data_IF_093232728902
#
_entry.id   IF_093232728902
#
_cell.length_a   1.000
_cell.length_b   1.000
_cell.length_c   1.000
_cell.angle_alpha   90.00
_cell.angle_beta   90.00
_cell.angle_gamma   90.00
#
_symmetry.space_group_name_H-M   'P 1'
#
loop_
_entity.id
_entity.type
_entity.pdbx_description
1 polymer ?
#
# COMPACT_ATOMS: atom_id res chain seq x y z
N UNK A 1 -20.55 10.29 1.77
CA UNK A 1 -20.86 9.69 0.24
C UNK A 1 -19.42 10.13 -0.72
N UNK A 2 -18.90 8.63 -1.43
CA UNK A 2 -17.50 9.03 -1.84
C UNK A 2 -17.71 10.05 -3.37
N UNK A 3 -17.05 10.84 -3.05
CA UNK A 3 -16.85 11.23 -4.59
C UNK A 3 -16.41 10.66 -5.89
N UNK A 4 -17.51 10.78 -6.93
CA UNK A 4 -17.27 10.38 -8.16
C UNK A 4 -16.02 11.04 -8.79
N UNK A 5 -15.30 10.40 -9.84
CA UNK A 5 -14.35 10.84 -10.26
C UNK A 5 -14.49 9.90 -11.65
N UNK A 6 -14.22 11.20 -13.45
CA UNK A 6 -14.08 10.62 -14.46
C UNK A 6 -13.00 9.03 -14.77
N UNK A 7 -13.29 8.16 -14.86
CA UNK A 7 -12.31 6.76 -15.54
C UNK A 7 -11.80 7.99 -16.59
N UNK A 8 -10.33 7.04 -16.97
CA UNK A 8 -9.54 7.64 -17.85
C UNK A 8 -10.42 7.54 -19.69
N UNK A 9 -10.63 8.63 -20.80
CA UNK A 9 -11.33 8.41 -22.01
C UNK A 9 -10.53 6.82 -22.76
N UNK A 10 -9.77 6.65 -22.63
CA UNK A 10 -8.88 5.42 -22.55
C UNK A 10 -8.66 4.30 -21.89
N UNK A 11 -8.87 2.80 -22.42
CA UNK A 11 -8.77 1.62 -21.83
C UNK A 11 -7.16 1.92 -21.13
N UNK A 12 -7.51 1.64 -20.25
CA UNK A 12 -6.12 1.63 -19.22
C UNK A 12 -5.72 0.37 -18.89
N UNK A 13 -4.70 -0.83 -19.27
CA UNK A 13 -4.60 -1.93 -19.29
C UNK A 13 -3.08 -1.40 -17.63
N UNK A 14 -3.11 -1.88 -16.41
CA UNK A 14 -2.06 -1.76 -15.74
C UNK A 14 -1.01 -2.83 -15.32
N UNK A 15 0.37 -2.62 -15.66
CA UNK A 15 0.84 -3.93 -15.79
C UNK A 15 1.22 -4.01 -14.40
N UNK A 16 1.03 -4.98 -13.48
CA UNK A 16 2.20 -5.37 -12.36
C UNK A 16 3.53 -5.38 -12.16
N UNK A 17 3.86 -4.94 -11.48
CA UNK A 17 5.50 -5.36 -11.27
C UNK A 17 6.03 -5.86 -9.67
N UNK A 18 6.57 -6.87 -9.40
CA UNK A 18 7.33 -7.40 -8.28
C UNK A 18 6.94 -6.28 -7.66
N UNK A 19 6.60 -6.44 -6.05
CA UNK A 19 6.58 -5.67 -5.05
C UNK A 19 8.17 -5.50 -4.34
N UNK A 20 8.67 -4.29 -4.52
CA UNK A 20 9.89 -3.78 -4.06
C UNK A 20 9.81 -2.38 -3.48
N UNK A 21 10.91 -2.22 -2.14
CA UNK A 21 11.12 -0.28 -2.04
C UNK A 21 11.69 0.57 -2.80
N UNK A 22 11.88 0.35 -3.56
CA UNK A 22 12.74 1.55 -4.47
C UNK A 22 11.20 2.19 -5.39
N UNK A 23 10.47 1.09 -6.50
CA UNK A 23 9.78 1.31 -6.84
C UNK A 23 8.44 1.70 -5.60
N UNK A 24 8.16 1.65 -4.82
CA UNK A 24 6.75 2.04 -4.05
C UNK A 24 7.76 3.41 -3.19
N UNK A 25 8.85 3.41 -3.03
CA UNK A 25 8.72 4.55 -1.96
C UNK A 25 7.93 5.67 -2.04
N UNK A 26 7.82 6.36 -2.74
CA UNK A 26 6.70 7.59 -2.81
C UNK A 26 5.52 6.96 -2.25
N UNK A 27 4.76 5.91 -2.08
CA UNK A 27 3.84 5.58 -1.60
C UNK A 27 3.82 5.25 -0.36
N UNK A 28 5.17 4.82 0.16
CA UNK A 28 5.11 4.36 1.53
C UNK A 28 6.53 3.09 1.57
N UNK A 29 6.36 2.00 2.51
CA UNK A 29 7.26 1.45 2.62
C UNK A 29 6.78 -0.19 2.57
N UNK A 30 7.79 -1.16 2.24
CA UNK A 30 7.67 -2.61 1.92
C UNK A 30 8.32 -3.24 3.28
N UNK A 31 7.51 -3.77 3.93
CA UNK A 31 8.29 -4.42 5.32
C UNK A 31 8.58 -5.88 4.41
N UNK A 32 9.37 -6.39 4.63
CA UNK A 32 9.83 -7.31 4.73
C UNK A 32 11.76 -8.10 4.93
N UNK A 33 11.92 -9.38 5.04
CA UNK A 33 12.96 -9.46 5.46
C UNK A 33 14.01 -9.50 4.70
N UNK A 34 14.81 -8.21 4.81
CA UNK A 34 16.05 -7.56 3.95
C UNK A 34 17.37 -8.60 3.61
N UNK A 35 17.53 -9.41 4.10
CA UNK A 35 18.82 -10.38 3.86
C UNK A 35 18.09 -12.04 4.59
N UNK A 36 17.25 -12.72 3.63
CA UNK A 36 16.06 -13.49 3.99
C UNK A 36 17.65 -14.97 3.76
N UNK A 37 18.87 -14.64 3.43
CA UNK A 37 20.04 -15.79 3.21
C UNK A 37 20.58 -15.71 4.56
N UNK A 38 20.67 -14.54 5.20
CA UNK A 38 21.20 -14.46 6.73
C UNK A 38 20.38 -15.47 7.43
N UNK A 39 21.50 -16.49 8.16
CA UNK A 39 20.99 -17.35 9.51
C UNK A 39 22.14 -16.52 10.63
N UNK A 40 20.98 -15.86 11.72
CA UNK A 40 21.39 -15.35 13.04
C UNK A 40 22.34 -16.47 13.40
N UNK A 41 23.20 -15.87 13.90
CA UNK A 41 24.21 -16.69 14.73
C UNK A 41 24.93 -15.73 15.83
N UNK A 42 25.46 -16.74 16.97
CA UNK A 42 26.29 -15.83 18.29
C UNK A 42 27.44 -15.40 17.48
N UNK A 43 27.85 -16.19 16.42
CA UNK A 43 29.25 -15.88 15.78
C UNK A 43 29.25 -14.82 14.51
N UNK A 44 28.30 -14.26 13.91
CA UNK A 44 28.22 -13.85 12.99
C UNK A 44 28.73 -12.45 13.19
N UNK A 45 29.65 -11.60 12.48
CA UNK A 45 30.65 -11.27 12.77
C UNK A 45 30.45 -9.84 11.80
N UNK A 46 29.84 -10.07 10.32
CA UNK A 46 29.40 -8.67 9.73
C UNK A 46 27.72 -8.72 9.96
N UNK A 47 27.03 -7.79 10.69
CA UNK A 47 25.65 -7.84 10.37
C UNK A 47 24.81 -6.98 9.14
N UNK A 48 23.96 -7.35 8.21
CA UNK A 48 23.21 -6.54 7.66
C UNK A 48 23.06 -5.32 8.09
N UNK A 49 22.80 -4.59 6.74
CA UNK A 49 22.69 -2.91 7.65
C UNK A 49 21.09 -2.60 8.09
N UNK A 50 21.31 -1.99 9.40
CA UNK A 50 19.71 -1.16 9.91
C UNK A 50 19.74 -2.57 10.81
N UNK A 51 20.55 -3.46 11.02
CA UNK A 51 20.28 -4.59 11.72
C UNK A 51 21.05 -4.93 13.23
N UNK A 52 20.11 -4.83 14.57
CA UNK A 52 21.63 -5.62 16.02
C UNK A 52 21.12 -7.43 16.25
N UNK A 53 22.07 -7.76 16.63
CA UNK A 53 21.95 -9.22 17.11
C UNK A 53 21.03 -9.04 18.43
N UNK A 54 20.34 -9.89 18.55
CA UNK A 54 19.28 -10.01 19.85
C UNK A 54 19.32 -11.50 20.11
N UNK A 55 18.30 -11.88 21.48
CA UNK A 55 18.52 -13.39 22.03
C UNK A 55 19.59 -13.52 21.67
N UNK A 56 20.57 -13.43 22.55
CA UNK A 56 21.56 -14.18 23.30
C UNK A 56 22.24 -14.52 21.84
N UNK A 57 22.01 -13.91 20.26
CA UNK A 57 22.43 -14.31 19.17
C UNK A 57 21.76 -15.41 18.05
N UNK A 58 20.50 -15.76 19.01
CA UNK A 58 20.12 -16.16 17.54
C UNK A 58 18.85 -15.29 17.19
N UNK A 59 19.11 -14.49 17.02
CA UNK A 59 18.07 -13.52 16.58
C UNK A 59 18.46 -11.83 15.62
N UNK A 60 18.46 -11.63 14.48
CA UNK A 60 18.50 -10.36 14.42
C UNK A 60 17.00 -9.88 13.81
N UNK A 61 17.58 -8.63 15.08
CA UNK A 61 16.45 -7.30 14.66
C UNK A 61 16.72 -6.48 13.76
N UNK A 62 16.04 -6.14 12.96
CA UNK A 62 16.06 -4.82 11.83
C UNK A 62 14.91 -3.96 12.13
N UNK A 63 15.75 -2.58 12.79
CA UNK A 63 15.15 -1.62 13.62
C UNK A 63 14.51 -0.73 12.51
N UNK A 64 13.73 0.41 12.58
CA UNK A 64 12.49 0.79 11.88
C UNK A 64 12.51 0.50 10.87
N UNK A 65 11.72 -0.56 10.42
CA UNK A 65 11.50 -1.02 9.21
C UNK A 65 10.25 -0.48 8.52
N UNK A 66 9.69 0.26 9.35
CA UNK A 66 8.40 1.54 8.82
C UNK A 66 8.18 2.30 10.17
N UNK A 67 7.49 3.57 9.65
CA UNK A 67 6.82 4.29 10.77
C UNK A 67 5.58 4.50 10.96
N UNK A 68 4.81 4.26 12.11
CA UNK A 68 3.29 4.91 12.56
C UNK A 68 3.36 6.58 12.27
N UNK A 69 2.73 7.21 11.73
CA UNK A 69 2.32 8.48 11.71
C UNK A 69 0.63 8.95 11.65
N UNK A 70 0.62 9.72 13.26
CA UNK A 70 -0.41 10.23 13.80
C UNK A 70 -0.41 11.90 13.24
N UNK A 71 -1.51 11.97 12.55
CA UNK A 71 -1.06 13.45 12.20
C UNK A 71 -2.84 14.41 12.88
N UNK A 72 -3.41 13.11 13.08
CA UNK A 72 -5.16 13.54 13.34
C UNK A 72 -5.03 14.94 14.53
N UNK A 73 -4.02 15.04 15.23
CA UNK A 73 -3.53 16.51 15.91
C UNK A 73 -4.21 17.57 15.06
N UNK A 74 -3.82 17.30 14.12
CA UNK A 74 -3.96 18.72 12.92
C UNK A 74 -5.72 18.86 12.11
N UNK A 75 -6.27 17.12 13.22
CA UNK A 75 -7.53 17.51 11.74
C UNK A 75 -8.79 18.21 12.46
N UNK A 76 -9.78 18.92 11.64
CA UNK A 76 -10.77 19.60 12.37
C UNK A 76 -11.54 19.43 13.04
N UNK A 77 -11.81 18.25 13.38
CA UNK A 77 -12.88 17.46 14.63
C UNK A 77 -11.89 17.81 15.72
N UNK A 78 -10.79 17.93 16.01
CA UNK A 78 -10.28 17.79 17.08
C UNK A 78 -10.01 16.54 17.74
N UNK A 79 -11.17 15.76 17.25
CA UNK A 79 -10.91 14.39 18.22
C UNK A 79 -9.12 13.90 18.24
N UNK A 80 -9.02 12.86 19.15
CA UNK A 80 -7.63 12.55 19.71
C UNK A 80 -8.25 11.18 18.70
N UNK A 81 -7.28 10.57 18.02
CA UNK A 81 -6.66 9.22 17.72
C UNK A 81 -6.45 8.67 18.69
N UNK A 82 -6.90 6.99 18.37
CA UNK A 82 -5.91 6.21 18.94
C UNK A 82 -5.32 4.90 17.80
N UNK A 83 -4.21 4.47 18.31
CA UNK A 83 -3.54 3.49 17.49
C UNK A 83 -4.41 2.17 18.00
N UNK A 84 -5.11 1.15 16.46
CA UNK A 84 -5.69 0.58 15.98
C UNK A 84 -5.26 -0.36 15.77
N UNK A 85 -5.53 -1.75 15.92
CA UNK A 85 -5.17 -2.84 15.26
C UNK A 85 -6.63 -3.60 14.79
N UNK A 86 -6.98 -3.71 13.58
CA UNK A 86 -8.08 -4.66 13.19
C UNK A 86 -7.33 -6.21 12.59
N UNK A 87 -8.61 -6.96 12.24
CA UNK A 87 -8.32 -8.13 11.42
C UNK A 87 -8.96 -7.52 10.43
N UNK A 88 -8.44 -7.73 9.10
CA UNK A 88 -9.37 -8.12 7.69
C UNK A 88 -9.44 -9.47 7.10
N UNK A 89 -9.99 -9.99 7.13
CA UNK A 89 -10.37 -11.56 6.27
C UNK A 89 -10.72 -11.30 4.64
N UNK A 90 -9.91 -11.15 4.12
CA UNK A 90 -9.90 -10.66 2.35
C UNK A 90 -10.26 -12.03 1.58
N UNK A 91 -11.58 -12.60 0.74
CA UNK A 91 -11.60 -13.37 -0.24
C UNK A 91 -11.24 -12.75 -1.29
N UNK A 92 -10.53 -13.84 -1.97
CA UNK A 92 -9.96 -13.25 -3.68
C UNK A 92 -11.07 -13.24 -4.62
N UNK A 93 -10.26 -12.06 -5.20
CA UNK A 93 -11.33 -11.45 -6.28
C UNK A 93 -11.39 -12.07 -7.50
N UNK A 94 -12.52 -11.94 -7.74
CA UNK A 94 -12.87 -12.02 -9.24
C UNK A 94 -11.91 -11.63 -10.18
N UNK A 95 -11.33 -11.91 -11.65
CA UNK A 95 -10.58 -11.27 -12.37
C UNK A 95 -11.53 -11.68 -13.91
N UNK A 96 -11.87 -10.46 -14.35
CA UNK A 96 -12.37 -10.57 -15.64
C UNK A 96 -11.49 -11.88 -16.38
N UNK A 97 -11.93 -11.85 -17.85
CA UNK A 97 -10.66 -12.52 -18.66
C UNK A 97 -10.09 -11.68 -19.28
N UNK A 98 -8.70 -12.03 -19.77
CA UNK A 98 -7.86 -11.24 -20.58
C UNK A 98 -7.90 -12.18 -22.22
N UNK A 99 -7.72 -11.25 -23.14
CA UNK A 99 -7.37 -12.13 -24.45
C UNK A 99 -5.66 -12.21 -24.84
N UNK A 100 -4.93 -11.53 -23.79
CA UNK A 100 -3.57 -11.61 -24.13
C UNK A 100 -3.34 -13.24 -23.05
N UNK A 101 -2.59 -13.89 -24.03
CA UNK A 101 -2.23 -15.18 -23.10
C UNK A 101 -1.45 -15.15 -21.74
N UNK A 102 -0.26 -13.81 -21.73
CA UNK A 102 0.67 -13.74 -20.82
C UNK A 102 -0.05 -12.84 -19.02
N UNK A 103 -1.43 -12.74 -19.40
CA UNK A 103 -1.88 -12.09 -18.49
C UNK A 103 -3.17 -13.21 -17.96
N UNK A 104 -3.22 -13.56 -16.93
CA UNK A 104 -4.14 -14.83 -16.48
C UNK A 104 -5.85 -13.97 -15.89
N UNK A 105 -5.54 -12.79 -15.60
CA UNK A 105 -6.79 -11.86 -15.72
C UNK A 105 -6.68 -10.95 -15.73
N UNK A 106 -7.65 -9.70 -15.44
CA UNK A 106 -7.93 -8.49 -15.60
C UNK A 106 -8.34 -7.68 -14.32
N UNK A 107 -8.30 -7.17 -13.25
CA UNK A 107 -8.79 -7.03 -11.92
C UNK A 107 -9.23 -5.34 -12.34
N UNK A 108 -10.16 -4.93 -12.67
CA UNK A 108 -10.95 -3.68 -12.39
C UNK A 108 -10.95 -3.02 -11.13
N UNK A 109 -10.17 -1.95 -11.31
CA UNK A 109 -10.44 -0.96 -10.55
C UNK A 109 -11.16 0.12 -10.46
N UNK A 110 -11.97 -0.10 -9.23
CA UNK A 110 -13.61 1.32 -9.44
C UNK A 110 -13.46 1.91 -8.24
N UNK A 111 -12.46 1.93 -7.16
CA UNK A 111 -12.14 2.46 -5.99
C UNK A 111 -11.09 2.98 -5.97
N UNK A 112 -10.58 4.15 -5.47
CA UNK A 112 -9.13 4.51 -4.36
C UNK A 112 -9.84 5.05 -3.39
N UNK A 113 -9.10 4.48 -2.26
CA UNK A 113 -9.32 5.38 -0.99
C UNK A 113 -8.12 5.81 -0.54
N UNK A 114 -8.39 6.78 0.60
CA UNK A 114 -6.74 7.36 1.56
C UNK A 114 -7.07 7.91 2.86
N UNK A 115 -5.67 7.17 3.26
CA UNK A 115 -6.06 7.60 4.70
C UNK A 115 -4.74 9.15 5.18
N UNK A 116 -5.41 10.27 5.06
CA UNK A 116 -5.28 12.08 5.43
C UNK A 116 -3.50 11.42 6.42
N UNK A 117 -4.61 11.37 7.36
CA UNK A 117 -4.09 11.64 9.20
C UNK A 117 -3.09 10.51 9.02
N UNK A 118 -3.32 9.55 8.93
CA UNK A 118 -2.29 8.09 9.13
C UNK A 118 -1.57 7.71 8.60
N UNK A 119 -0.38 6.58 8.67
CA UNK A 119 -0.40 5.37 7.77
C UNK A 119 -0.67 4.39 7.86
N UNK A 120 -0.93 3.50 7.00
CA UNK A 120 -1.44 2.10 6.54
C UNK A 120 -1.18 1.29 6.74
N UNK A 121 -0.88 0.23 7.54
CA UNK A 121 -0.15 -0.92 7.30
C UNK A 121 -0.61 -2.45 7.38
N UNK A 122 -0.72 -2.93 6.51
CA UNK A 122 -0.81 -4.47 5.89
C UNK A 122 -0.45 -5.60 6.44
N UNK A 123 -0.15 -6.14 7.27
CA UNK A 123 0.56 -7.58 7.43
C UNK A 123 -0.10 -8.55 7.44
N UNK A 124 -0.16 -9.31 5.81
CA UNK A 124 -0.51 -10.71 6.04
C UNK A 124 -0.25 -12.09 6.73
N UNK A 125 -1.28 -12.65 7.29
CA UNK A 125 -0.81 -13.56 7.96
C UNK A 125 -1.01 -14.95 7.23
N UNK A 126 -0.01 -16.06 7.76
CA UNK A 126 -0.34 -17.46 6.96
C UNK A 126 -0.30 -17.67 5.79
N UNK A 127 0.11 -17.23 4.90
CA UNK A 127 1.20 -17.27 3.75
C UNK A 127 2.51 -17.46 3.48
N UNK A 128 2.39 -19.49 3.24
CA UNK A 128 3.92 -19.49 2.90
C UNK A 128 4.59 -19.34 1.83
N UNK A 129 6.07 -18.94 1.93
CA UNK A 129 6.31 -19.04 0.24
C UNK A 129 6.42 -20.38 -0.09
N UNK A 130 6.35 -21.51 -0.25
CA UNK A 130 5.59 -22.48 -0.68
C UNK A 130 4.40 -22.13 -1.78
N UNK A 131 2.90 -21.07 -0.92
CA UNK A 131 1.78 -21.29 -1.11
C UNK A 131 2.08 -19.57 -2.69
N UNK A 132 2.96 -18.94 -2.76
CA UNK A 132 3.08 -17.69 -3.43
C UNK A 132 2.75 -18.31 -4.83
N UNK A 133 2.03 -19.43 -5.20
CA UNK A 133 1.69 -19.23 -6.71
C UNK A 133 -0.03 -19.73 -6.80
N UNK A 134 -0.57 -20.05 -5.43
CA UNK A 134 -1.68 -20.09 -5.30
C UNK A 134 -2.30 -18.77 -4.54
N UNK A 135 -1.66 -17.92 -4.43
CA UNK A 135 -2.49 -16.54 -3.37
C UNK A 135 -1.27 -15.98 -3.52
N UNK A 136 -1.98 -14.63 -3.75
CA UNK A 136 -1.03 -13.41 -3.07
C UNK A 136 -1.77 -12.14 -3.13
N UNK A 137 -1.62 -10.75 -3.37
CA UNK A 137 -2.26 -10.07 -2.97
C UNK A 137 -1.59 -8.45 -3.52
N UNK A 138 -2.72 -7.51 -4.73
CA UNK A 138 -2.19 -6.29 -5.20
C UNK A 138 -1.89 -5.46 -4.30
N UNK A 139 -1.61 -4.72 -4.69
CA UNK A 139 -0.89 -3.47 -4.10
C UNK A 139 -0.89 -2.04 -5.42
N UNK A 140 -2.37 -1.46 -5.01
CA UNK A 140 -2.16 -0.45 -6.20
C UNK A 140 -2.33 0.50 -5.87
N UNK A 141 -1.93 1.72 -6.40
CA UNK A 141 -1.81 3.12 -5.60
C UNK A 141 -1.60 4.00 -6.71
N UNK A 142 -2.17 5.12 -6.40
CA UNK A 142 -1.52 6.29 -7.20
C UNK A 142 -1.15 7.47 -6.44
N UNK A 143 -0.70 8.38 -7.22
CA UNK A 143 -0.10 9.82 -6.63
C UNK A 143 -1.31 10.79 -6.67
N UNK A 144 -1.36 11.84 -5.80
CA UNK A 144 -2.27 12.66 -5.68
C UNK A 144 -1.66 13.81 -7.26
N UNK A 145 -3.07 14.35 -7.64
CA UNK A 145 -3.11 15.61 -8.61
C UNK A 145 -2.81 16.77 -7.43
N UNK A 146 -2.74 17.70 -8.44
CA UNK A 146 -2.38 19.05 -7.43
C UNK A 146 -3.70 19.57 -7.16
N UNK A 147 -4.37 19.93 -5.90
CA UNK A 147 -5.25 20.89 -5.41
C UNK A 147 -6.16 21.37 -6.18
N UNK A 148 -7.25 21.51 -6.43
CA UNK A 148 -8.31 21.92 -7.02
C UNK A 148 -9.51 22.45 -6.27
N UNK A 149 -10.72 22.80 -6.99
CA UNK A 149 -11.75 23.01 -6.27
C UNK A 149 -12.74 22.08 -5.76
N UNK A 150 -12.29 20.78 -6.46
CA UNK A 150 -13.09 19.63 -6.27
C UNK A 150 -13.18 18.73 -5.15
N UNK A 151 -11.67 19.24 -4.78
CA UNK A 151 -11.48 18.42 -3.26
C UNK A 151 -11.26 19.71 -2.52
N UNK A 152 -11.62 20.73 -2.33
CA UNK A 152 -11.50 21.65 -1.71
C UNK A 152 -11.75 21.43 -0.19
N UNK A 153 -12.95 20.69 -0.10
CA UNK A 153 -13.42 19.93 1.48
C UNK A 153 -12.75 19.05 1.84
N UNK A 154 -11.97 18.38 1.00
CA UNK A 154 -11.24 17.49 1.88
C UNK A 154 -10.05 17.62 2.81
N UNK A 155 -10.36 17.23 3.64
CA UNK A 155 -9.41 17.54 5.63
C UNK A 155 -8.10 17.24 4.79
N UNK A 156 -7.02 17.65 5.22
CA UNK A 156 -5.90 17.20 5.49
C UNK A 156 -4.74 17.47 6.30
N UNK A 157 -3.50 16.82 6.78
CA UNK A 157 -2.93 17.82 7.69
C UNK A 157 -2.46 19.07 7.21
N UNK A 158 -2.30 19.91 8.43
CA UNK A 158 -1.65 21.28 8.39
C UNK A 158 -0.67 20.92 9.04
N UNK A 159 0.75 20.65 8.24
CA UNK A 159 1.67 20.64 9.13
C UNK A 159 2.66 21.85 9.09
N UNK A 160 2.57 22.64 10.43
CA UNK A 160 3.32 23.33 11.53
C UNK A 160 4.90 23.99 10.61
N UNK A 161 4.73 25.31 9.82
CA UNK A 161 5.98 25.30 9.75
C UNK A 161 7.32 25.09 10.40
N UNK A 162 7.63 24.82 11.62
CA UNK A 162 8.42 24.33 12.72
C UNK A 162 8.70 23.48 12.66
N UNK A 163 8.47 21.86 11.49
CA UNK A 163 8.84 20.68 11.00
C UNK A 163 9.66 20.60 10.45
N UNK A 164 10.30 21.51 9.95
CA UNK A 164 11.58 22.29 8.72
C UNK A 164 13.06 21.89 9.59
N UNK A 165 12.89 20.60 10.37
CA UNK A 165 14.45 20.35 10.85
C UNK A 165 15.54 20.91 9.73
N UNK A 166 16.83 21.03 10.17
CA UNK A 166 17.34 21.98 9.30
C UNK A 166 18.18 21.00 8.53
N UNK A 167 17.76 20.37 8.31
CA UNK A 167 18.31 19.07 7.27
C UNK A 167 17.12 18.71 5.95
N UNK A 168 16.36 19.85 5.51
CA UNK A 168 15.42 19.73 4.56
C UNK A 168 14.90 18.51 3.94
N UNK A 169 14.42 17.59 4.66
CA UNK A 169 14.38 16.54 4.48
C UNK A 169 12.68 16.18 5.75
N UNK A 170 11.85 17.86 5.78
CA UNK A 170 10.55 18.06 6.00
C UNK A 170 9.50 16.48 5.08
N UNK A 171 9.10 15.93 5.66
CA UNK A 171 7.88 15.15 5.07
C UNK A 171 6.85 15.81 4.81
N UNK A 172 7.13 15.62 2.81
CA UNK A 172 6.23 15.95 2.38
C UNK A 172 4.76 15.10 1.94
N UNK A 173 3.82 15.82 2.50
CA UNK A 173 2.50 14.88 2.81
C UNK A 173 1.82 15.22 1.24
N UNK A 174 1.17 14.31 0.42
CA UNK A 174 0.18 13.82 -0.69
C UNK A 174 -1.00 15.27 -0.96
N UNK A 175 -1.28 15.80 0.43
CA UNK A 175 -2.03 17.07 0.34
C UNK A 175 -3.12 16.61 -0.10
N UNK A 176 -4.48 17.58 0.03
CA UNK A 176 -5.82 17.05 -0.75
C UNK A 176 -6.15 16.61 -2.17
N UNK A 177 -5.38 17.05 -3.15
CA UNK A 177 -5.53 16.49 -4.43
C UNK A 177 -6.21 15.06 -4.83
N UNK A 178 -6.83 14.80 -5.39
CA UNK A 178 -7.94 13.62 -6.01
C UNK A 178 -6.13 12.99 -6.70
N UNK A 179 -6.44 11.23 -6.60
CA UNK A 179 -5.75 10.15 -8.06
C UNK A 179 -5.15 10.77 -8.51
N UNK A 180 -4.06 11.04 -9.24
CA UNK A 180 -4.01 10.86 -10.35
C UNK A 180 -4.01 9.59 -11.17
N UNK A 181 -4.91 9.09 -11.92
CA UNK A 181 -5.23 8.03 -12.61
C UNK A 181 -4.09 7.73 -13.92
N UNK A 182 -3.68 8.78 -14.62
CA UNK A 182 -2.66 8.18 -15.50
C UNK A 182 -0.86 7.78 -15.15
N UNK A 183 -1.04 8.02 -13.44
CA UNK A 183 0.25 7.78 -12.79
C UNK A 183 -0.11 6.65 -11.67
N UNK A 184 -1.43 5.73 -12.46
CA UNK A 184 -1.66 4.53 -10.90
C UNK A 184 -0.67 3.31 -11.69
N UNK A 185 0.14 2.89 -10.22
CA UNK A 185 0.62 1.95 -10.47
C UNK A 185 -0.21 0.60 -9.78
N UNK A 186 0.01 -0.54 -10.00
CA UNK A 186 0.13 -2.04 -9.29
C UNK A 186 1.65 -2.44 -8.73
N UNK A 187 1.18 -3.45 -8.28
CA UNK A 187 2.38 -4.39 -7.56
C UNK A 187 1.98 -5.58 -7.11
N UNK A 188 2.62 -7.08 -7.44
CA UNK A 188 2.23 -8.04 -6.98
C UNK A 188 3.41 -8.00 -5.68
N UNK A 189 2.37 -8.03 -4.76
CA UNK A 189 2.94 -8.29 -3.48
C UNK A 189 3.32 -10.12 -3.22
N UNK A 190 4.18 -10.32 -2.55
CA UNK A 190 4.06 -12.03 -2.22
C UNK A 190 4.06 -12.18 -0.58
N UNK A 191 3.75 -13.23 -0.20
CA UNK A 191 2.77 -13.67 1.13
C UNK A 191 3.92 -13.19 2.40
N UNK A 192 5.01 -12.86 2.17
CA UNK A 192 6.16 -12.53 2.59
C UNK A 192 6.54 -10.90 3.18
N UNK A 193 5.46 -10.03 2.32
CA UNK A 193 5.80 -8.99 2.49
C UNK A 193 4.43 -8.21 2.79
N UNK A 194 4.67 -7.70 3.66
CA UNK A 194 3.53 -6.49 4.39
C UNK A 194 3.76 -5.08 3.87
N UNK A 195 2.76 -4.14 4.08
CA UNK A 195 3.39 -2.71 3.19
C UNK A 195 2.72 -2.02 3.91
N UNK A 196 3.32 -0.73 4.39
CA UNK A 196 2.90 0.21 5.09
C UNK A 196 2.24 1.70 4.01
N UNK A 197 1.10 2.03 3.49
CA UNK A 197 0.83 3.61 3.15
C UNK A 197 1.25 4.75 3.75
N UNK A 198 1.83 5.67 3.46
CA UNK A 198 2.20 6.35 3.58
C UNK A 198 1.03 7.63 4.03
N UNK A 199 1.38 8.52 4.50
CA UNK A 199 -0.09 9.12 5.60
C UNK A 199 -0.55 9.60 3.72
N UNK A 200 -2.20 9.60 3.51
CA UNK A 200 -2.99 10.57 2.45
C UNK A 200 -2.45 10.28 1.18
N UNK A 201 -1.59 8.75 1.26
CA UNK A 201 -1.45 8.15 -0.37
C UNK A 201 -2.90 7.33 -0.38
N UNK A 202 -2.98 7.34 -1.91
CA UNK A 202 -4.41 6.92 -2.49
C UNK A 202 -3.98 5.58 -2.94
N UNK A 203 -4.69 4.75 -2.59
CA UNK A 203 -4.55 3.26 -2.99
C UNK A 203 -6.28 2.75 -2.62
N UNK A 204 -6.03 1.72 -3.92
CA UNK A 204 -7.21 0.75 -4.04
C UNK A 204 -7.33 -0.36 -2.66
N UNK A 205 -8.44 -0.56 -1.64
CA UNK A 205 -9.00 -1.17 -1.11
C UNK A 205 -8.11 -2.53 -1.40
N UNK A 206 -7.94 -3.28 -0.01
CA UNK A 206 -7.10 -4.98 -0.28
C UNK A 206 -7.79 -5.68 -1.44
N UNK A 207 -6.68 -6.02 -2.01
CA UNK A 207 -6.97 -6.84 -3.23
C UNK A 207 -6.31 -8.45 -3.52
N UNK A 208 -6.83 -9.69 -2.79
CA UNK A 208 -6.46 -10.87 -2.86
C UNK A 208 -6.98 -11.63 -3.92
N UNK A 209 -5.77 -11.57 -4.61
CA UNK A 209 -6.21 -12.86 -5.67
C UNK A 209 -5.80 -14.36 -5.53
N UNK A 210 -6.11 -15.33 -6.31
CA UNK A 210 -5.90 -16.84 -6.15
C UNK A 210 -6.50 -17.63 -5.36
N UNK A 211 -6.68 -18.64 -4.79
CA UNK A 211 -7.52 -19.73 -4.47
C UNK A 211 -8.09 -19.59 -2.96
N UNK A 212 -7.67 -19.19 -1.93
CA UNK A 212 -7.53 -18.60 -1.08
C UNK A 212 -8.23 -17.57 -0.39
N UNK A 213 -8.82 -16.88 0.75
CA UNK A 213 -8.53 -15.97 1.00
C UNK A 213 -6.97 -15.74 1.93
N UNK A 214 -6.80 -14.64 1.81
CA UNK A 214 -5.59 -13.57 3.13
C UNK A 214 -6.07 -13.17 4.47
N UNK A 215 -5.57 -13.64 5.67
CA UNK A 215 -5.99 -12.55 7.00
C UNK A 215 -4.98 -11.63 7.24
N UNK A 216 -5.43 -10.49 7.08
CA UNK A 216 -4.31 -9.21 7.58
C UNK A 216 -4.82 -8.67 8.65
N UNK A 217 -3.28 -8.46 9.55
CA UNK A 217 -3.65 -7.70 10.73
C UNK A 217 -3.32 -6.10 10.01
N UNK A 218 -3.95 -5.03 10.47
CA UNK A 218 -4.03 -3.86 10.21
C UNK A 218 -4.01 -3.06 11.21
N UNK A 219 -2.69 -2.42 10.80
CA UNK A 219 -2.50 -1.39 11.95
C UNK A 219 -2.61 0.39 11.23
N UNK A 220 -3.13 1.09 11.82
CA UNK A 220 -3.24 2.24 11.85
C UNK A 220 -3.60 3.29 12.89
N UNK A 221 -3.49 4.35 13.00
CA UNK A 221 -4.76 5.08 14.13
C UNK A 221 -5.74 5.87 13.42
N UNK A 222 -6.57 5.70 14.38
CA UNK A 222 -8.11 6.18 13.80
C UNK A 222 -8.15 6.96 15.12
N UNK A 223 -9.58 8.15 14.57
CA UNK A 223 -10.37 8.99 15.55
C UNK A 223 -11.79 8.86 14.94
N UNK A 224 -12.23 7.90 14.17
CA UNK A 224 -13.43 7.90 14.58
C UNK A 224 -14.60 8.46 13.54
N UNK A 225 -13.98 9.89 13.20
CA UNK A 225 -14.68 10.48 11.97
C UNK A 225 -14.39 10.11 10.67
N UNK A 226 -15.50 10.04 9.87
CA UNK A 226 -15.25 9.01 8.74
C UNK A 226 -14.28 9.71 7.48
N UNK A 227 -14.56 10.70 7.65
CA UNK A 227 -14.00 12.19 6.47
C UNK A 227 -12.17 12.04 6.99
N UNK A 228 -12.02 12.13 8.12
CA UNK A 228 -10.76 12.24 8.67
C UNK A 228 -9.86 10.93 8.50
N UNK A 229 -11.13 9.38 9.04
CA UNK A 229 -10.38 8.51 8.80
C UNK A 229 -9.98 7.82 7.49
N UNK A 230 -11.23 8.13 6.58
CA UNK A 230 -11.14 7.62 5.04
C UNK A 230 -11.82 8.45 4.25
N UNK A 231 -10.91 8.75 2.86
CA UNK A 231 -11.54 9.47 1.95
C UNK A 231 -11.83 8.43 0.54
N UNK A 232 -12.90 8.55 0.29
CA UNK A 232 -13.28 7.55 -0.62
C UNK A 232 -13.17 8.34 -2.03
N UNK A 233 -12.77 7.46 -3.88
CA UNK A 233 -13.48 7.95 -4.68
C UNK A 233 -13.84 6.70 -5.72
N UNK A 234 -15.32 6.96 -6.22
CA UNK A 234 -15.70 5.81 -7.34
C UNK A 234 -14.93 6.54 -8.36
N UNK A 235 -14.74 5.21 -9.31
CA UNK A 235 -14.58 5.31 -10.59
C UNK A 235 -15.90 5.43 -11.18
N UNK A 236 -15.89 6.40 -12.23
CA UNK A 236 -17.05 6.47 -12.70
C UNK A 236 -17.42 5.06 -14.31
N UNK A 237 -17.99 4.49 -14.06
CA UNK A 237 -17.97 3.09 -14.88
C UNK A 237 -18.51 3.36 -16.61
N UNK A 238 -17.08 2.85 -17.14
CA UNK A 238 -17.13 3.09 -18.44
C UNK A 238 -17.16 1.82 -19.00
N UNK A 239 -16.99 1.89 -20.77
CA UNK A 239 -17.22 0.65 -21.42
C UNK A 239 -15.05 0.67 -21.47
N UNK A 240 -14.76 1.12 -20.91
CA UNK A 240 -13.13 1.36 -20.60
C UNK A 240 -12.86 1.31 -19.36
N UNK A 241 -12.54 0.16 -18.60
CA UNK A 241 -12.13 0.38 -17.76
C UNK A 241 -10.64 0.30 -16.75
N UNK A 242 -9.98 0.98 -16.04
CA UNK A 242 -8.67 1.02 -15.31
C UNK A 242 -8.44 -0.21 -14.81
N UNK A 243 -7.76 -1.14 -15.73
CA UNK A 243 -7.58 -2.89 -15.15
C UNK A 243 -6.40 -2.85 -14.75
N UNK A 244 -6.06 -3.67 -14.13
CA UNK A 244 -4.75 -3.93 -13.21
C UNK A 244 -4.65 -5.68 -14.14
N UNK A 245 -3.40 -5.48 -14.81
CA UNK A 245 -3.00 -7.32 -15.53
C UNK A 245 -2.82 -7.85 -14.31
N UNK A 246 -3.33 -9.09 -13.92
CA UNK A 246 -2.50 -10.40 -12.96
C UNK A 246 -2.10 -11.45 -13.79
N UNK A 247 -0.67 -11.02 -13.77
CA UNK A 247 0.01 -12.31 -14.33
C UNK A 247 -0.06 -13.25 -13.94
N UNK A 248 0.40 -14.89 -14.84
CA UNK A 248 0.02 -16.20 -14.34
C UNK A 248 1.70 -15.80 -13.27
N UNK A 249 0.78 -16.65 -12.06
CA UNK A 249 1.82 -16.99 -10.77
C UNK A 249 2.14 -18.04 -10.60
N UNK A 250 4.09 -18.24 -11.52
CA UNK A 250 4.25 -18.96 -11.76
C UNK A 250 6.18 -18.87 -11.10
N UNK A 251 6.54 -19.62 -10.68
CA UNK A 251 7.99 -19.79 -9.61
C UNK A 251 9.15 -19.97 -11.06
N UNK A 252 8.64 -20.27 -12.25
CA UNK A 252 9.84 -20.21 -13.27
C UNK A 252 9.30 -19.59 -14.43
N UNK A 253 9.01 -18.08 -13.75
CA UNK A 253 8.57 -16.94 -14.63
C UNK A 253 10.16 -16.22 -13.76
N UNK A 254 11.25 -16.59 -14.83
CA UNK A 254 12.16 -15.08 -14.68
C UNK A 254 11.35 -14.09 -15.29
N UNK A 255 11.18 -13.25 -14.42
CA UNK A 255 10.35 -11.94 -14.44
C UNK A 255 11.66 -11.03 -15.51
N UNK A 256 11.81 -11.48 -16.91
CA UNK A 256 12.28 -11.01 -17.88
C UNK A 256 11.99 -9.34 -18.15
N UNK A 257 13.22 -8.22 -17.55
CA UNK A 257 12.63 -7.12 -17.92
C UNK A 257 12.57 -6.61 -18.68
#
# INVERSE_FOLDING_TARGET
MPLTIKASVKENIIHTKPLNQDDFAIFGTVIQNPAPEVIPSSTIKALPTNSVQANQGTALKYLDVTHMKDYYGSAPSQRVANAVMNMFVCSSRSLLPSHDSNIKGLFPVTILERHPFTTQTFIPLGISPSEQDDVCYLVVVAPSLTPSLIDEKLPVPVLSPQSNTSDGNGEKLPGRGLPDLNRIQAFLANGSQAVTYGAGTWHAPMVVVGKKPIDFVVVQFANGVGIEDCQEVELEKTDKDNCVAVPHLSRNATWKL
#
